data_IF_779511721628
#
_entry.id   IF_779511721628
#
_cell.length_a   1.000
_cell.length_b   1.000
_cell.length_c   1.000
_cell.angle_alpha   90.00
_cell.angle_beta   90.00
_cell.angle_gamma   90.00
#
_symmetry.space_group_name_H-M   'P 1'
#
loop_
_entity.id
_entity.type
_entity.pdbx_description
1 polymer ?
#
# COMPACT_ATOMS: atom_id res chain seq x y z
N UNK A 1 9.18 -12.23 49.17
CA UNK A 1 10.33 -11.65 48.40
C UNK A 1 10.52 -12.86 47.04
N UNK A 2 10.92 -14.29 47.22
CA UNK A 2 10.98 -14.65 45.77
C UNK A 2 9.60 -15.43 44.96
N UNK A 3 8.70 -14.86 45.28
CA UNK A 3 7.15 -15.08 44.89
C UNK A 3 6.83 -13.78 44.07
N UNK A 4 7.25 -12.36 45.00
CA UNK A 4 7.76 -11.50 43.83
C UNK A 4 8.36 -10.89 42.88
N UNK A 5 9.09 -11.60 43.22
CA UNK A 5 10.65 -11.59 42.24
C UNK A 5 10.21 -12.64 40.70
N UNK A 6 9.61 -13.48 40.90
CA UNK A 6 8.60 -14.41 40.14
C UNK A 6 7.81 -13.63 38.57
N UNK A 7 7.08 -13.03 39.95
CA UNK A 7 5.55 -11.99 39.15
C UNK A 7 5.97 -10.91 38.18
N UNK A 8 7.33 -10.10 38.47
CA UNK A 8 7.63 -9.20 37.90
C UNK A 8 8.52 -9.62 36.84
N UNK A 9 9.39 -10.55 36.54
CA UNK A 9 10.47 -11.02 36.15
C UNK A 9 8.81 -11.78 34.40
N UNK A 10 7.93 -12.59 35.01
CA UNK A 10 6.86 -12.94 34.09
C UNK A 10 6.19 -11.47 33.12
N UNK A 11 6.04 -10.68 33.96
CA UNK A 11 5.72 -9.80 33.62
C UNK A 11 6.35 -8.87 32.29
N UNK A 12 7.53 -8.60 32.76
CA UNK A 12 8.38 -8.30 31.79
C UNK A 12 8.79 -9.14 30.68
N UNK A 13 8.75 -10.35 30.62
CA UNK A 13 8.78 -10.93 28.97
C UNK A 13 7.64 -10.63 28.11
N UNK A 14 6.25 -10.72 29.14
CA UNK A 14 5.11 -10.66 28.14
C UNK A 14 5.02 -8.87 27.78
N UNK A 15 5.14 -7.93 28.04
CA UNK A 15 5.45 -7.13 27.07
C UNK A 15 6.66 -6.66 26.14
N UNK A 16 7.62 -7.93 25.73
CA UNK A 16 8.28 -7.52 24.66
C UNK A 16 7.16 -7.92 23.37
N UNK A 17 6.59 -8.51 23.38
CA UNK A 17 5.08 -9.17 22.19
C UNK A 17 4.14 -8.21 22.33
N UNK A 18 4.17 -6.98 22.67
CA UNK A 18 2.88 -6.18 22.98
C UNK A 18 3.14 -5.02 22.26
N UNK A 19 4.77 -4.86 21.40
CA UNK A 19 4.54 -3.74 20.56
C UNK A 19 3.24 -3.25 19.46
N UNK A 20 3.05 -2.15 19.68
CA UNK A 20 1.98 -1.58 18.77
C UNK A 20 2.29 -2.26 17.16
N UNK A 21 1.47 -2.71 16.59
CA UNK A 21 1.45 -3.18 14.59
C UNK A 21 2.21 -2.07 14.11
N UNK A 22 3.48 -2.39 13.16
CA UNK A 22 4.49 -1.60 12.71
C UNK A 22 3.19 -1.38 11.54
N UNK A 23 2.26 -0.74 11.47
CA UNK A 23 1.11 -1.03 10.06
C UNK A 23 1.60 0.28 9.41
N UNK A 24 1.39 -0.06 8.12
CA UNK A 24 2.20 1.24 7.41
C UNK A 24 0.95 2.16 7.31
N UNK A 25 1.61 3.59 7.91
CA UNK A 25 0.51 4.37 7.96
C UNK A 25 0.10 4.67 6.69
N UNK A 26 -0.79 4.75 5.85
CA UNK A 26 -0.92 5.25 4.54
C UNK A 26 -1.01 6.99 4.71
N UNK A 27 0.29 7.64 3.87
CA UNK A 27 0.23 8.83 4.16
C UNK A 27 -1.09 9.86 3.36
N UNK A 28 -1.77 9.83 3.76
CA UNK A 28 -2.51 10.88 3.58
C UNK A 28 -2.69 12.38 2.75
N UNK A 29 -1.16 12.09 2.64
CA UNK A 29 -0.92 13.56 2.11
C UNK A 29 -0.47 13.55 0.40
N UNK A 30 -0.55 12.45 0.11
CA UNK A 30 0.02 11.95 -1.28
C UNK A 30 -1.19 12.50 -2.00
N UNK A 31 -0.85 13.36 -2.97
CA UNK A 31 -1.41 13.57 -4.20
C UNK A 31 -2.45 12.73 -5.07
N UNK A 32 -3.45 12.63 -5.66
CA UNK A 32 -4.24 11.51 -6.22
C UNK A 32 -3.44 11.03 -7.58
N UNK A 33 -3.07 9.39 -8.07
CA UNK A 33 -2.32 9.45 -8.55
C UNK A 33 -2.49 9.72 -10.26
N UNK A 34 -4.06 10.08 -10.14
CA UNK A 34 -4.73 10.49 -11.84
C UNK A 34 -4.18 12.35 -12.17
N UNK A 35 -3.54 12.77 -10.95
CA UNK A 35 -3.33 14.22 -10.91
C UNK A 35 -2.27 14.50 -11.83
N UNK A 36 -1.25 13.61 -11.91
CA UNK A 36 -0.09 13.35 -12.73
C UNK A 36 1.41 14.27 -12.16
N UNK A 37 2.19 14.05 -12.80
CA UNK A 37 3.64 14.15 -12.14
C UNK A 37 4.13 15.73 -12.91
N UNK A 38 3.21 15.91 -13.09
CA UNK A 38 3.64 17.57 -14.12
C UNK A 38 5.16 17.40 -15.18
N UNK A 39 5.15 16.43 -15.39
CA UNK A 39 6.16 15.82 -15.93
C UNK A 39 6.09 15.34 -17.61
N UNK A 40 7.07 15.76 -18.62
CA UNK A 40 6.48 14.93 -20.38
C UNK A 40 6.67 13.19 -20.23
N UNK A 41 7.05 12.42 -19.27
CA UNK A 41 7.08 10.93 -19.01
C UNK A 41 5.99 10.44 -18.71
N UNK A 42 4.74 11.11 -19.48
CA UNK A 42 3.48 10.18 -19.44
C UNK A 42 2.48 10.05 -21.02
N UNK A 43 1.73 8.90 -21.17
CA UNK A 43 1.22 8.48 -22.00
C UNK A 43 0.73 9.93 -22.93
N UNK A 44 1.00 10.12 -24.24
CA UNK A 44 0.60 10.92 -24.89
C UNK A 44 -0.20 11.39 -24.64
N UNK A 45 -1.52 10.19 -25.10
CA UNK A 45 -3.34 10.16 -25.44
C UNK A 45 -3.92 10.02 -23.90
N UNK A 46 -3.18 10.68 -22.73
CA UNK A 46 -3.30 10.76 -21.69
C UNK A 46 -3.69 12.64 -20.88
N UNK A 47 -4.70 12.93 -20.91
CA UNK A 47 -4.65 13.94 -19.88
C UNK A 47 -4.38 14.24 -18.27
N UNK A 48 -3.07 14.99 -17.67
CA UNK A 48 -3.57 14.74 -16.09
C UNK A 48 -4.94 15.42 -15.34
N UNK A 49 -5.17 15.15 -14.45
CA UNK A 49 -6.76 14.85 -13.69
C UNK A 49 -7.71 13.85 -14.61
N UNK A 50 -7.81 13.79 -15.61
CA UNK A 50 -8.64 12.69 -15.99
C UNK A 50 -8.78 11.51 -15.60
N UNK A 51 -9.25 11.52 -14.20
CA UNK A 51 -9.46 10.24 -13.63
C UNK A 51 -10.34 9.38 -14.24
N UNK A 52 -10.88 9.48 -15.45
CA UNK A 52 -11.79 8.09 -15.60
C UNK A 52 -11.06 7.34 -17.19
N UNK A 53 -9.84 8.15 -17.84
CA UNK A 53 -9.26 7.93 -18.69
C UNK A 53 -8.29 7.17 -17.89
N UNK A 54 -7.75 7.64 -17.33
CA UNK A 54 -6.52 7.08 -15.84
C UNK A 54 -7.31 5.59 -15.35
N UNK A 55 -8.13 5.51 -15.01
CA UNK A 55 -9.09 4.13 -14.37
C UNK A 55 -8.60 3.30 -15.64
N UNK A 56 -9.38 3.52 -16.40
CA UNK A 56 -9.66 2.86 -18.23
C UNK A 56 -8.18 2.33 -18.55
N UNK A 57 -6.98 2.85 -18.51
CA UNK A 57 -5.22 2.72 -18.46
C UNK A 57 -4.88 1.68 -17.60
N UNK A 58 -5.30 1.68 -16.60
CA UNK A 58 -4.77 0.80 -15.70
C UNK A 58 -5.58 -0.39 -15.57
N UNK A 59 -7.16 -0.81 -15.72
CA UNK A 59 -8.11 -1.42 -16.27
C UNK A 59 -7.97 -2.44 -17.45
N UNK A 60 -6.81 -1.92 -18.56
CA UNK A 60 -6.65 -2.39 -19.67
C UNK A 60 -5.05 -3.02 -19.15
N UNK A 61 -4.07 -2.21 -18.74
CA UNK A 61 -3.02 -2.70 -18.50
C UNK A 61 -2.82 -3.76 -17.30
N UNK A 62 -3.55 -3.94 -16.30
CA UNK A 62 -4.18 -5.32 -15.55
C UNK A 62 -4.04 -6.39 -16.44
N UNK A 63 -5.47 -5.97 -17.22
CA UNK A 63 -5.60 -7.65 -17.88
C UNK A 63 -4.91 -7.71 -19.40
N UNK A 64 -4.04 -6.78 -19.82
CA UNK A 64 -3.49 -7.24 -21.13
C UNK A 64 -1.36 -8.00 -20.37
N UNK A 65 -1.38 -7.13 -18.88
CA UNK A 65 -0.14 -7.61 -18.32
C UNK A 65 0.32 -8.29 -17.44
N UNK A 66 -1.26 -8.62 -16.43
CA UNK A 66 -1.03 -9.57 -15.37
C UNK A 66 -2.16 -10.57 -15.68
N UNK A 67 -2.97 -10.53 -15.98
CA UNK A 67 -4.10 -11.78 -16.18
C UNK A 67 -3.93 -12.87 -17.76
N UNK A 68 -3.32 -13.91 -17.06
CA UNK A 68 -2.81 -14.76 -18.12
C UNK A 68 -4.22 -15.70 -18.96
N UNK A 69 -5.17 -15.29 -18.13
CA UNK A 69 -6.49 -15.97 -18.69
C UNK A 69 -7.06 -15.46 -19.63
N UNK A 70 -6.47 -13.70 -20.28
CA UNK A 70 -6.61 -13.32 -21.26
C UNK A 70 -5.86 -13.78 -22.27
N UNK A 71 -4.80 -14.74 -22.34
CA UNK A 71 -3.95 -15.09 -23.30
C UNK A 71 -3.84 -16.44 -23.78
N UNK A 72 -4.92 -17.36 -23.06
CA UNK A 72 -4.85 -18.33 -23.61
C UNK A 72 -5.88 -18.60 -24.60
N UNK A 73 -6.84 -17.49 -24.93
CA UNK A 73 -7.66 -17.78 -26.10
C UNK A 73 -6.89 -18.14 -27.61
#
# INVERSE_FOLDING_TARGET
MKRTLFVISFAAVLSACGDKPQELQTNKHDAPAYAGTGKAFVNSDWKQGDKASWESHQKARSQYGQNDYTRMN
#
